data_IF_727609171901
#
_entry.id   IF_727609171901
#
_cell.length_a   1.000
_cell.length_b   1.000
_cell.length_c   1.000
_cell.angle_alpha   90.00
_cell.angle_beta   90.00
_cell.angle_gamma   90.00
#
_symmetry.space_group_name_H-M   'P 1'
#
loop_
_entity.id
_entity.type
_entity.pdbx_description
1 polymer ?
#
# COMPACT_ATOMS: atom_id res chain seq x y z
N UNK A 1 1.38 25.04 -10.42
CA UNK A 1 -0.05 24.45 -10.21
C UNK A 1 -1.06 24.10 -11.13
N UNK A 2 -0.74 24.71 -12.74
CA UNK A 2 -1.47 24.86 -13.39
C UNK A 2 -2.32 23.58 -13.45
N UNK A 3 -1.79 22.14 -13.89
CA UNK A 3 -2.50 21.04 -14.12
C UNK A 3 -3.41 20.65 -12.87
N UNK A 4 -3.39 20.94 -11.76
CA UNK A 4 -4.15 20.40 -10.39
C UNK A 4 -5.56 21.42 -10.80
N UNK A 5 -5.30 22.65 -11.17
CA UNK A 5 -6.50 24.00 -11.00
C UNK A 5 -7.55 23.63 -11.96
N UNK A 6 -6.79 22.68 -12.66
CA UNK A 6 -7.74 22.16 -14.36
C UNK A 6 -8.36 20.89 -14.08
N UNK A 7 -8.20 20.76 -13.00
CA UNK A 7 -9.19 19.13 -12.63
C UNK A 7 -9.94 19.80 -11.19
N UNK A 8 -9.92 20.53 -10.28
CA UNK A 8 -10.32 21.40 -8.96
C UNK A 8 -11.66 20.98 -8.84
N UNK A 9 -12.48 21.22 -10.09
CA UNK A 9 -13.51 21.18 -10.28
C UNK A 9 -14.41 20.13 -10.52
N UNK A 10 -14.18 19.18 -10.65
CA UNK A 10 -14.60 17.67 -11.03
C UNK A 10 -14.69 16.96 -9.33
N UNK A 11 -14.06 16.98 -8.26
CA UNK A 11 -14.70 16.38 -7.39
C UNK A 11 -16.35 16.79 -7.02
N UNK A 12 -17.09 15.58 -6.44
CA UNK A 12 -18.01 15.90 -6.06
C UNK A 12 -19.35 16.65 -6.86
N UNK A 13 -18.93 16.32 -8.53
CA UNK A 13 -19.85 17.02 -9.35
C UNK A 13 -20.13 15.26 -10.62
N UNK A 14 -20.95 14.74 -10.58
CA UNK A 14 -20.82 13.98 -11.24
C UNK A 14 -21.30 13.87 -12.67
N UNK A 15 -22.24 15.11 -12.93
CA UNK A 15 -22.86 15.89 -13.98
C UNK A 15 -21.52 16.67 -14.60
N UNK A 16 -20.26 16.80 -14.21
CA UNK A 16 -19.22 17.75 -14.77
C UNK A 16 -18.07 16.24 -15.17
N UNK A 17 -18.13 16.24 -16.64
CA UNK A 17 -16.89 15.64 -17.14
C UNK A 17 -15.92 16.34 -17.77
N UNK A 18 -14.37 15.73 -18.10
CA UNK A 18 -13.41 16.38 -18.53
C UNK A 18 -13.66 16.15 -20.17
N UNK A 19 -13.49 17.00 -21.12
CA UNK A 19 -13.21 16.75 -22.08
C UNK A 19 -11.74 15.66 -23.02
N UNK A 20 -11.82 14.99 -24.19
CA UNK A 20 -10.35 14.68 -24.60
C UNK A 20 -9.64 15.79 -25.11
N UNK A 21 -10.02 16.40 -25.14
CA UNK A 21 -8.53 17.83 -25.92
C UNK A 21 -8.31 18.39 -24.30
N UNK A 22 -9.10 18.75 -23.30
CA UNK A 22 -8.53 19.34 -22.31
C UNK A 22 -7.15 18.18 -21.58
N UNK A 23 -7.77 16.85 -22.12
CA UNK A 23 -6.92 15.94 -21.43
C UNK A 23 -5.52 15.97 -22.29
N UNK A 24 -5.74 16.27 -23.77
CA UNK A 24 -4.44 15.62 -24.76
C UNK A 24 -3.80 17.26 -24.70
N UNK A 25 -4.54 18.56 -23.76
CA UNK A 25 -3.53 20.01 -23.19
C UNK A 25 -2.48 19.58 -21.88
N UNK A 26 -2.85 18.52 -21.02
CA UNK A 26 -2.35 18.25 -19.84
C UNK A 26 -1.08 17.61 -20.66
N UNK A 27 -0.69 17.25 -21.36
CA UNK A 27 0.54 16.62 -21.87
C UNK A 27 1.90 17.65 -22.46
N UNK A 28 1.04 18.63 -22.65
CA UNK A 28 2.33 19.80 -22.94
C UNK A 28 2.62 20.97 -21.39
N UNK A 29 2.08 20.42 -20.33
CA UNK A 29 2.48 21.21 -19.04
C UNK A 29 3.59 20.46 -18.59
N UNK A 30 4.38 21.31 -18.66
CA UNK A 30 6.00 20.57 -17.99
C UNK A 30 5.74 21.20 -16.45
N UNK A 31 6.25 20.16 -15.81
CA UNK A 31 6.73 20.03 -14.29
C UNK A 31 8.07 21.02 -14.11
N UNK A 32 8.13 22.50 -13.34
CA UNK A 32 8.96 23.50 -13.34
C UNK A 32 9.24 22.71 -11.83
N UNK A 33 10.28 22.37 -11.29
CA UNK A 33 10.87 22.25 -10.58
C UNK A 33 11.22 23.17 -8.84
N UNK A 34 10.97 24.62 -9.73
CA UNK A 34 11.50 25.50 -9.03
C UNK A 34 9.88 26.42 -8.64
N UNK A 35 8.68 26.14 -9.07
CA UNK A 35 7.25 26.49 -8.68
C UNK A 35 7.17 25.08 -7.79
N UNK A 36 7.14 25.22 -6.38
CA UNK A 36 6.51 24.56 -5.39
C UNK A 36 5.91 25.37 -4.55
N UNK A 37 4.65 24.57 -4.03
CA UNK A 37 3.34 24.65 -3.19
C UNK A 37 3.61 24.10 -2.25
N UNK A 38 3.29 24.77 -0.99
CA UNK A 38 2.63 23.43 0.32
C UNK A 38 1.38 23.51 -0.14
N UNK A 39 1.50 21.54 0.34
CA UNK A 39 -0.13 21.29 0.27
C UNK A 39 -0.12 20.74 1.23
N UNK A 40 -1.38 20.05 1.74
CA UNK A 40 -1.25 19.61 2.88
C UNK A 40 -1.82 18.22 2.12
N UNK A 41 -1.28 17.24 3.09
CA UNK A 41 -1.36 15.67 2.66
C UNK A 41 -1.78 14.98 3.98
N UNK A 42 -3.02 15.12 4.45
CA UNK A 42 -3.14 14.65 6.32
C UNK A 42 -2.79 12.87 6.21
N UNK A 43 -3.34 12.31 5.56
CA UNK A 43 -3.30 10.84 5.59
C UNK A 43 -2.35 9.79 4.75
N UNK A 44 -1.96 10.14 3.84
CA UNK A 44 -0.72 9.81 2.94
C UNK A 44 0.19 10.14 3.83
N UNK A 45 0.99 11.17 4.30
CA UNK A 45 2.05 11.35 4.88
C UNK A 45 2.16 10.57 6.22
N UNK A 46 1.21 10.26 7.15
CA UNK A 46 1.56 8.74 7.84
C UNK A 46 2.16 7.55 7.65
N UNK A 47 1.85 7.23 6.37
CA UNK A 47 2.26 5.98 6.23
C UNK A 47 3.91 5.89 5.24
N UNK A 48 4.49 4.67 5.92
CA UNK A 48 5.86 4.25 6.08
C UNK A 48 5.92 4.32 4.77
N UNK A 49 7.48 5.06 3.76
CA UNK A 49 8.21 5.34 2.57
C UNK A 49 7.82 3.58 2.14
N UNK A 50 8.26 2.62 2.64
CA UNK A 50 7.92 1.35 2.15
C UNK A 50 6.68 0.79 1.68
N UNK A 51 5.52 1.34 1.67
CA UNK A 51 4.26 1.58 0.92
C UNK A 51 4.03 2.05 -0.24
N UNK A 52 5.19 3.03 -0.98
CA UNK A 52 5.53 3.60 -1.87
C UNK A 52 6.36 3.43 -3.13
N UNK A 53 6.95 2.30 -2.15
CA UNK A 53 8.95 2.26 -2.99
C UNK A 53 8.70 2.18 -4.36
N UNK A 54 7.37 1.37 -5.01
CA UNK A 54 7.56 1.00 -6.43
C UNK A 54 7.09 2.53 -7.36
N UNK A 55 6.63 3.21 -6.72
CA UNK A 55 5.57 4.25 -7.37
C UNK A 55 7.01 5.46 -7.31
N UNK A 56 7.25 5.39 -6.41
CA UNK A 56 8.38 6.72 -6.06
C UNK A 56 9.35 6.72 -6.62
N UNK A 57 10.20 5.13 -6.88
CA UNK A 57 11.22 4.50 -7.85
C UNK A 57 10.65 5.47 -9.67
N UNK A 58 9.43 5.15 -10.02
CA UNK A 58 9.27 5.35 -11.27
C UNK A 58 8.64 6.29 -11.22
N UNK A 59 8.34 7.51 -10.30
CA UNK A 59 8.51 9.11 -10.44
C UNK A 59 9.78 9.85 -10.66
N UNK A 60 10.10 8.98 -9.86
CA UNK A 60 11.79 9.72 -9.43
C UNK A 60 12.44 9.59 -11.06
N UNK A 61 12.60 8.42 -11.52
CA UNK A 61 12.90 7.84 -12.83
C UNK A 61 12.65 9.05 -13.90
N UNK A 62 11.13 8.85 -14.36
CA UNK A 62 10.65 9.57 -15.27
C UNK A 62 10.65 11.09 -14.96
N UNK A 63 10.04 11.50 -13.65
CA UNK A 63 10.72 12.78 -13.38
C UNK A 63 12.03 13.47 -13.80
N UNK A 64 13.26 12.19 -13.69
CA UNK A 64 14.66 12.75 -14.00
C UNK A 64 14.78 12.76 -15.42
N UNK A 65 13.69 12.10 -16.42
CA UNK A 65 13.60 11.98 -17.86
C UNK A 65 13.10 13.50 -18.37
N UNK A 66 12.53 14.24 -17.69
CA UNK A 66 11.89 15.73 -17.35
C UNK A 66 10.73 15.41 -18.34
N UNK A 67 9.59 14.28 -18.43
CA UNK A 67 8.47 14.04 -18.85
C UNK A 67 7.47 14.70 -18.43
N UNK A 68 6.37 15.57 -19.19
CA UNK A 68 5.51 15.94 -17.89
C UNK A 68 4.78 15.43 -16.86
N UNK A 69 3.77 16.12 -16.31
CA UNK A 69 3.45 15.16 -14.77
C UNK A 69 2.19 14.03 -15.40
N UNK A 70 1.26 14.74 -16.49
CA UNK A 70 0.38 13.56 -16.71
C UNK A 70 1.13 11.95 -17.41
N UNK A 71 2.25 12.21 -18.05
CA UNK A 71 3.13 11.27 -18.47
C UNK A 71 3.62 10.18 -17.44
N UNK A 72 4.38 11.23 -16.68
CA UNK A 72 4.66 10.51 -15.27
C UNK A 72 3.54 9.49 -14.42
N UNK A 73 2.23 10.14 -14.22
CA UNK A 73 1.03 9.35 -13.85
C UNK A 73 1.07 8.21 -14.31
N UNK A 74 1.06 8.46 -15.80
CA UNK A 74 0.66 7.02 -16.65
C UNK A 74 1.82 6.17 -16.39
N UNK A 75 2.97 6.45 -16.63
CA UNK A 75 3.81 5.64 -17.01
C UNK A 75 4.26 5.13 -15.66
N UNK A 76 4.36 5.57 -14.53
CA UNK A 76 4.28 5.02 -13.24
C UNK A 76 3.19 3.46 -12.86
N UNK A 77 1.57 4.35 -13.21
CA UNK A 77 0.89 3.05 -13.41
C UNK A 77 0.80 2.00 -13.91
N UNK A 78 1.70 2.09 -15.55
CA UNK A 78 1.85 1.07 -16.05
C UNK A 78 3.40 0.13 -15.86
N UNK A 79 3.90 0.84 -15.09
CA UNK A 79 5.55 0.74 -14.36
C UNK A 79 4.81 -0.17 -12.77
N UNK A 80 3.63 0.26 -12.10
CA UNK A 80 3.45 -0.88 -10.87
C UNK A 80 2.74 -1.73 -11.38
N UNK A 81 1.96 -1.66 -12.58
CA UNK A 81 1.53 -2.88 -13.23
C UNK A 81 2.27 -4.29 -13.30
N UNK A 82 3.45 -3.65 -14.20
CA UNK A 82 4.46 -4.36 -14.54
C UNK A 82 5.45 -5.10 -13.44
N UNK A 83 5.22 -4.54 -12.02
CA UNK A 83 6.38 -4.99 -10.68
C UNK A 83 4.64 -6.23 -10.09
N UNK A 84 3.55 -5.56 -10.17
CA UNK A 84 2.36 -6.57 -10.27
C UNK A 84 2.14 -7.70 -10.68
N UNK A 85 2.12 -8.11 -12.02
CA UNK A 85 2.54 -8.83 -12.72
C UNK A 85 3.61 -9.86 -12.66
N UNK A 86 4.57 -9.45 -12.80
CA UNK A 86 6.16 -9.68 -12.44
C UNK A 86 5.91 -10.50 -10.96
N UNK A 87 5.70 -9.85 -9.98
CA UNK A 87 5.49 -10.39 -8.80
C UNK A 87 4.74 -11.83 -8.27
N UNK A 88 3.47 -11.48 -9.03
CA UNK A 88 2.46 -12.08 -8.94
C UNK A 88 2.66 -13.29 -9.57
N UNK A 89 3.35 -13.70 -10.85
CA UNK A 89 4.42 -14.88 -11.37
C UNK A 89 5.23 -15.51 -10.38
N UNK A 90 5.70 -14.40 -9.61
CA UNK A 90 6.52 -15.57 -8.85
C UNK A 90 5.77 -16.59 -7.68
N UNK A 91 4.56 -15.51 -6.83
CA UNK A 91 3.72 -16.01 -6.25
C UNK A 91 3.12 -17.60 -6.87
N UNK A 92 2.26 -17.54 -7.86
CA UNK A 92 1.92 -18.57 -8.75
C UNK A 92 3.28 -19.87 -8.75
N UNK A 93 4.49 -19.21 -8.84
CA UNK A 93 5.71 -20.25 -9.14
C UNK A 93 6.35 -20.84 -7.90
N UNK A 94 5.81 -20.41 -6.81
CA UNK A 94 5.69 -20.55 -5.45
C UNK A 94 5.00 -21.44 -4.50
N UNK A 95 3.73 -21.61 -5.23
CA UNK A 95 1.90 -22.06 -4.66
C UNK A 95 2.17 -23.52 -5.33
N UNK A 96 2.54 -24.65 -4.45
CA UNK A 96 2.53 -26.06 -4.24
C UNK A 96 1.22 -26.50 -4.98
N UNK A 97 0.27 -26.00 -4.37
CA UNK A 97 -1.62 -26.60 -4.95
C UNK A 97 -2.32 -25.21 -5.56
N UNK A 98 -3.30 -25.23 -6.41
CA UNK A 98 -3.66 -24.33 -6.31
C UNK A 98 -3.59 -22.88 -7.23
N UNK A 99 -2.78 -23.15 -8.56
CA UNK A 99 -2.07 -21.93 -9.16
C UNK A 99 -3.33 -21.40 -10.12
N UNK A 100 -3.95 -21.85 -10.64
CA UNK A 100 -5.43 -21.35 -11.20
C UNK A 100 -5.85 -20.41 -10.52
N UNK A 101 -6.17 -20.63 -8.82
CA UNK A 101 -6.84 -19.86 -7.76
C UNK A 101 -6.19 -18.47 -7.44
N UNK A 102 -4.94 -19.30 -7.51
CA UNK A 102 -4.12 -17.17 -7.22
C UNK A 102 -4.08 -16.71 -9.03
N UNK A 103 -3.95 -17.38 -9.57
CA UNK A 103 -4.01 -16.73 -11.41
C UNK A 103 -4.94 -15.69 -10.99
N UNK A 104 -6.27 -16.69 -11.12
CA UNK A 104 -7.09 -15.64 -10.93
C UNK A 104 -7.55 -14.47 -10.20
N UNK A 105 -7.27 -14.40 -8.65
CA UNK A 105 -7.00 -13.50 -7.34
C UNK A 105 -6.42 -12.46 -8.20
N UNK A 106 -5.04 -12.64 -9.19
CA UNK A 106 -4.06 -11.50 -9.45
C UNK A 106 -4.68 -10.86 -10.04
N UNK A 107 -5.84 -11.67 -11.71
CA UNK A 107 -6.59 -11.22 -12.59
C UNK A 107 -7.61 -10.34 -12.30
N UNK A 108 -8.25 -10.70 -10.83
CA UNK A 108 -9.88 -10.37 -10.40
C UNK A 108 -9.80 -8.46 -10.77
N UNK A 109 -10.39 -7.94 -11.90
CA UNK A 109 -10.57 -6.66 -12.16
C UNK A 109 -10.38 -5.81 -11.10
N UNK A 110 -10.87 -5.82 -9.39
CA UNK A 110 -10.50 -4.85 -8.51
C UNK A 110 -8.62 -4.98 -8.25
N UNK A 111 -8.21 -6.11 -8.09
CA UNK A 111 -6.96 -6.67 -7.72
C UNK A 111 -5.90 -5.83 -9.02
N UNK A 112 -6.47 -5.96 -10.09
CA UNK A 112 -5.57 -5.17 -11.54
C UNK A 112 -5.65 -3.85 -11.46
N UNK A 113 -7.03 -2.83 -11.21
CA UNK A 113 -7.24 -2.10 -10.55
C UNK A 113 -6.31 -1.26 -9.46
N UNK A 114 -6.36 -1.80 -8.47
CA UNK A 114 -5.77 -1.46 -7.00
C UNK A 114 -4.27 -1.63 -7.22
N UNK A 115 -3.77 -2.77 -7.97
CA UNK A 115 -2.30 -2.85 -8.00
C UNK A 115 -1.78 -1.70 -8.80
N UNK A 116 -2.39 -1.50 -9.44
CA UNK A 116 -2.18 -0.27 -10.99
C UNK A 116 -1.89 0.86 -10.44
N UNK A 117 -2.52 1.31 -9.07
CA UNK A 117 -2.68 2.53 -8.72
C UNK A 117 -1.71 3.23 -7.79
N UNK A 118 -1.76 4.88 -7.58
CA UNK A 118 -0.97 5.24 -6.34
C UNK A 118 -1.31 4.65 -5.04
N UNK A 119 -1.62 3.23 -4.79
CA UNK A 119 -1.75 3.36 -3.31
C UNK A 119 -1.23 2.22 -2.73
N UNK A 120 -0.89 2.67 -1.41
CA UNK A 120 -0.02 2.30 -0.52
C UNK A 120 -0.88 0.34 -0.74
N UNK A 121 -1.93 0.06 -0.62
CA UNK A 121 -2.53 -1.46 -0.72
C UNK A 121 -1.62 -2.13 -1.41
N UNK A 122 -1.00 -1.85 -3.36
CA UNK A 122 0.05 -2.41 -3.90
C UNK A 122 1.31 -3.04 -3.36
N UNK A 123 1.81 -2.47 -2.53
CA UNK A 123 2.92 -3.43 -1.53
C UNK A 123 2.23 -4.02 -0.20
N UNK A 124 1.18 -3.63 0.07
CA UNK A 124 0.80 -4.60 0.76
C UNK A 124 0.34 -6.10 0.45
N UNK A 125 -0.41 -5.70 -0.40
CA UNK A 125 -0.70 -7.33 -1.72
C UNK A 125 0.69 -7.79 -1.96
N UNK A 126 1.12 -7.14 -2.51
CA UNK A 126 2.68 -8.11 -2.81
C UNK A 126 3.19 -8.64 -1.77
N UNK A 127 3.30 -8.10 -0.97
CA UNK A 127 3.90 -8.81 0.04
C UNK A 127 3.05 -9.41 0.80
N UNK A 128 1.78 -9.67 0.75
CA UNK A 128 1.01 -10.30 1.37
C UNK A 128 0.61 -12.11 0.55
N UNK A 129 0.52 -11.66 -0.85
CA UNK A 129 1.00 -12.97 -1.28
C UNK A 129 2.41 -13.41 -1.67
N UNK A 130 3.27 -13.09 -1.65
CA UNK A 130 4.74 -13.39 -1.58
C UNK A 130 4.91 -14.35 -0.05
N UNK A 131 4.57 -13.86 1.12
CA UNK A 131 4.48 -14.09 2.55
C UNK A 131 3.85 -15.19 2.45
N UNK A 132 2.52 -15.36 2.06
CA UNK A 132 1.66 -16.64 1.74
C UNK A 132 1.95 -18.21 0.97
N UNK A 133 2.51 -17.49 0.02
CA UNK A 133 3.21 -18.54 -1.05
C UNK A 133 4.18 -19.29 -0.38
N UNK A 134 4.92 -18.73 -0.13
CA UNK A 134 6.61 -19.33 0.04
C UNK A 134 5.90 -20.20 2.26
N UNK A 135 4.97 -19.61 2.91
CA UNK A 135 4.98 -20.14 3.77
C UNK A 135 3.34 -21.75 3.09
N UNK A 136 3.35 -21.81 2.15
CA UNK A 136 2.67 -22.36 1.35
C UNK A 136 3.26 -23.45 0.97
N UNK A 137 4.03 -23.12 0.22
CA UNK A 137 5.45 -24.00 -0.20
C UNK A 137 5.66 -24.93 0.87
N UNK A 138 6.33 -24.18 2.11
CA UNK A 138 7.08 -24.78 3.28
C UNK A 138 6.22 -25.78 4.18
N UNK A 139 4.90 -25.25 3.85
CA UNK A 139 3.73 -26.56 4.29
C UNK A 139 3.59 -27.62 3.62
N UNK A 140 3.59 -27.79 2.37
CA UNK A 140 3.37 -28.53 1.58
C UNK A 140 5.03 -29.79 1.04
N UNK A 141 5.74 -28.69 1.17
CA UNK A 141 7.44 -29.23 0.81
C UNK A 141 7.97 -28.91 2.20
N UNK A 142 8.13 -29.70 3.38
CA UNK A 142 8.83 -29.28 4.62
C UNK A 142 10.35 -29.28 4.28
N UNK A 143 10.62 -30.37 3.30
CA UNK A 143 12.18 -30.50 2.89
C UNK A 143 12.69 -29.03 2.34
N UNK A 144 13.82 -28.45 2.89
CA UNK A 144 14.38 -27.47 2.45
C UNK A 144 13.85 -26.05 3.17
N UNK A 145 12.95 -26.13 4.10
CA UNK A 145 13.66 -24.78 5.15
C UNK A 145 14.57 -24.68 5.95
N UNK A 146 15.30 -23.65 5.41
CA UNK A 146 16.75 -23.11 5.87
C UNK A 146 16.71 -21.44 6.45
N UNK A 147 17.31 -21.35 7.78
CA UNK A 147 17.56 -20.11 7.96
C UNK A 147 17.72 -18.99 6.49
N UNK A 148 17.73 -18.98 5.65
CA UNK A 148 17.74 -17.90 4.13
C UNK A 148 16.25 -18.17 4.36
N UNK A 149 15.20 -19.36 4.16
CA UNK A 149 13.79 -18.93 3.77
C UNK A 149 13.09 -17.85 4.90
N UNK A 150 13.96 -18.55 6.22
CA UNK A 150 13.52 -17.71 7.64
C UNK A 150 13.75 -16.22 7.34
N UNK A 151 15.07 -15.91 7.39
CA UNK A 151 15.15 -14.89 6.93
C UNK A 151 14.75 -13.37 5.70
N UNK A 152 14.05 -14.66 4.48
CA UNK A 152 13.03 -13.82 3.66
C UNK A 152 12.23 -13.75 3.79
N UNK A 153 11.45 -14.38 4.76
CA UNK A 153 10.10 -14.35 5.56
C UNK A 153 9.97 -13.51 6.63
N UNK A 154 11.21 -13.26 7.37
CA UNK A 154 11.60 -12.21 8.62
C UNK A 154 11.37 -10.62 7.81
N UNK A 155 12.04 -10.50 7.02
CA UNK A 155 11.87 -8.84 6.21
C UNK A 155 10.71 -9.10 5.33
N UNK A 156 10.08 -9.60 4.96
CA UNK A 156 8.70 -9.68 4.32
C UNK A 156 7.47 -9.28 5.07
N UNK A 157 7.69 -10.01 6.45
CA UNK A 157 6.88 -9.46 8.00
C UNK A 157 7.38 -8.39 8.12
N UNK A 158 8.70 -7.65 8.17
CA UNK A 158 8.93 -6.33 8.73
C UNK A 158 8.29 -4.94 7.83
N UNK A 159 8.80 -5.63 6.16
CA UNK A 159 8.06 -4.65 5.49
C UNK A 159 6.44 -4.82 5.46
N UNK A 160 5.83 -5.70 5.64
CA UNK A 160 4.36 -5.90 5.57
C UNK A 160 3.72 -4.93 6.70
N UNK A 161 4.15 -5.21 8.13
CA UNK A 161 4.02 -4.44 9.17
C UNK A 161 4.11 -3.18 9.24
N UNK A 162 5.67 -2.65 8.48
CA UNK A 162 5.30 -1.17 8.18
C UNK A 162 4.55 -0.87 7.04
N UNK A 163 4.23 -1.65 6.00
CA UNK A 163 3.07 -0.91 4.70
C UNK A 163 1.65 -0.90 4.91
N UNK A 164 1.51 -1.78 6.43
CA UNK A 164 0.02 -2.08 6.62
C UNK A 164 0.23 -2.65 8.04
N UNK A 165 -0.01 -1.81 9.51
CA UNK A 165 0.00 -2.60 10.35
C UNK A 165 -1.01 -3.34 10.92
N UNK A 166 -2.32 -3.39 10.12
CA UNK A 166 -3.85 -3.99 10.17
C UNK A 166 -3.20 -5.08 9.60
N UNK A 167 -2.44 -5.48 8.47
CA UNK A 167 -1.72 -6.77 8.36
C UNK A 167 -0.96 -7.75 8.99
N UNK A 168 -0.53 -7.04 10.03
CA UNK A 168 0.20 -7.82 10.79
C UNK A 168 -0.63 -9.24 11.48
N UNK A 169 -1.65 -9.53 11.51
CA UNK A 169 -2.44 -10.93 11.90
C UNK A 169 -1.91 -11.85 10.72
N UNK A 170 -1.71 -11.21 9.45
CA UNK A 170 -1.60 -12.04 8.33
C UNK A 170 -0.24 -13.28 8.53
N UNK A 171 0.89 -12.78 9.55
CA UNK A 171 1.93 -13.44 10.21
C UNK A 171 1.82 -14.86 10.65
N UNK A 172 0.66 -15.07 11.38
CA UNK A 172 0.35 -15.86 11.86
C UNK A 172 -0.02 -17.08 10.80
N UNK A 173 0.12 -17.23 9.73
CA UNK A 173 -0.21 -18.43 8.91
C UNK A 173 1.73 -18.71 8.34
N UNK A 174 2.72 -17.79 9.45
CA UNK A 174 4.02 -18.65 9.69
C UNK A 174 3.65 -20.34 10.38
N UNK A 175 2.68 -20.06 11.17
CA UNK A 175 2.59 -21.20 12.28
C UNK A 175 1.87 -22.47 11.59
N UNK A 176 1.75 -22.52 9.98
CA UNK A 176 1.18 -23.50 9.21
C UNK A 176 2.24 -24.31 8.57
N UNK A 177 3.35 -23.69 8.79
CA UNK A 177 4.91 -24.59 8.60
C UNK A 177 4.97 -25.61 9.56
N UNK A 178 5.37 -26.58 9.17
CA UNK A 178 4.94 -27.75 9.81
C UNK A 178 6.44 -28.18 11.38
N UNK A 179 6.09 -28.31 12.48
CA UNK A 179 7.17 -28.50 13.25
C UNK A 179 8.28 -29.52 12.86
N UNK A 180 8.03 -30.27 11.64
CA UNK A 180 9.05 -31.58 10.74
C UNK A 180 10.41 -30.51 10.49
N UNK A 181 9.83 -29.56 10.29
CA UNK A 181 10.75 -28.43 9.24
C UNK A 181 11.89 -28.08 9.71
N UNK A 182 11.84 -27.81 10.90
CA UNK A 182 12.42 -26.99 12.33
C UNK A 182 13.14 -27.91 12.94
N UNK A 183 14.53 -27.75 13.14
CA UNK A 183 15.70 -28.67 13.90
C UNK A 183 15.36 -28.96 15.70
N UNK A 184 13.90 -28.53 15.96
CA UNK A 184 13.65 -28.30 17.35
C UNK A 184 11.84 -27.64 17.42
N UNK A 185 11.21 -27.78 18.72
CA UNK A 185 10.06 -27.33 18.85
C UNK A 185 10.36 -25.66 19.48
N UNK A 186 11.93 -25.46 20.34
CA UNK A 186 12.45 -24.60 21.02
C UNK A 186 12.40 -23.77 19.43
N UNK A 187 13.15 -24.15 18.54
CA UNK A 187 13.23 -23.15 17.67
C UNK A 187 11.75 -22.59 16.95
N UNK A 188 10.80 -23.44 16.64
CA UNK A 188 9.75 -22.98 16.30
C UNK A 188 9.45 -21.72 16.53
N UNK A 189 9.09 -22.05 17.71
CA UNK A 189 8.38 -21.03 18.86
C UNK A 189 9.09 -19.57 18.82
N UNK A 190 10.66 -19.54 18.79
CA UNK A 190 11.65 -18.87 18.38
C UNK A 190 11.00 -17.98 17.62
N UNK A 191 11.58 -18.84 16.51
CA UNK A 191 11.32 -17.94 15.05
C UNK A 191 9.53 -17.12 14.73
N UNK A 192 9.25 -17.94 15.53
CA UNK A 192 7.46 -17.30 15.19
C UNK A 192 7.73 -15.96 16.39
N UNK A 193 7.90 -15.68 17.38
CA UNK A 193 7.73 -14.70 17.85
C UNK A 193 9.09 -13.63 17.61
N UNK A 194 9.97 -14.23 17.02
CA UNK A 194 10.97 -13.14 16.15
C UNK A 194 10.47 -12.33 15.19
N UNK A 195 9.23 -13.11 14.62
CA UNK A 195 8.61 -12.61 13.17
C UNK A 195 7.77 -11.47 13.79
N UNK A 196 6.89 -11.89 14.39
CA UNK A 196 5.79 -11.48 15.45
C UNK A 196 6.11 -10.48 16.15
N UNK A 197 7.44 -10.27 16.85
CA UNK A 197 7.37 -8.60 17.62
C UNK A 197 8.26 -8.06 16.78
N UNK A 198 8.98 -8.40 15.89
CA UNK A 198 9.40 -7.74 15.05
C UNK A 198 8.95 -6.49 13.93
N UNK A 199 7.78 -7.17 13.42
CA UNK A 199 6.54 -6.47 12.56
C UNK A 199 5.89 -5.25 13.72
N UNK A 200 5.63 -5.77 15.08
CA UNK A 200 5.14 -5.01 15.91
C UNK A 200 6.18 -3.63 16.06
N UNK A 201 7.54 -3.98 16.70
CA UNK A 201 8.65 -3.32 16.94
C UNK A 201 9.05 -1.97 15.80
N UNK A 202 9.25 -2.64 14.43
CA UNK A 202 8.84 -1.63 13.17
C UNK A 202 8.22 -0.71 12.94
N UNK A 203 6.93 -1.17 13.46
CA UNK A 203 5.42 -0.61 12.66
C UNK A 203 5.61 0.74 13.87
N UNK A 204 5.70 0.22 15.42
CA UNK A 204 5.96 1.20 16.62
C UNK A 204 6.98 2.14 16.44
N UNK A 205 7.96 1.51 15.54
CA UNK A 205 8.99 2.94 15.72
C UNK A 205 9.09 3.83 14.47
N UNK A 206 8.12 3.71 13.30
CA UNK A 206 7.18 4.03 12.22
C UNK A 206 7.09 4.89 12.79
N UNK A 207 5.93 4.64 13.83
CA UNK A 207 4.18 5.58 14.38
C UNK A 207 5.23 6.78 15.52
N UNK A 208 6.49 6.10 16.07
CA UNK A 208 6.82 7.29 16.80
C UNK A 208 7.56 7.96 16.00
N UNK A 209 8.21 7.84 15.09
CA UNK A 209 9.11 8.75 14.31
C UNK A 209 7.97 9.86 13.35
N UNK A 210 6.68 9.35 13.38
CA UNK A 210 5.94 10.28 12.48
C UNK A 210 4.63 10.96 13.54
N UNK A 211 4.82 10.21 15.14
CA UNK A 211 3.96 11.46 15.89
C UNK A 211 4.39 12.82 15.45
N UNK A 212 5.15 13.19 15.79
CA UNK A 212 5.95 14.54 15.82
C UNK A 212 5.51 15.84 14.50
N UNK A 213 5.17 14.96 13.25
CA UNK A 213 4.84 15.52 11.94
C UNK A 213 2.87 15.00 12.13
N UNK A 214 2.32 14.51 13.02
CA UNK A 214 0.91 14.06 13.09
C UNK A 214 0.27 15.21 13.70
N UNK A 215 -0.53 15.84 12.47
CA UNK A 215 -1.58 16.65 13.00
C UNK A 215 -2.89 16.19 13.06
N UNK A 216 -3.13 15.69 14.29
CA UNK A 216 -4.64 15.19 14.61
C UNK A 216 -5.95 15.99 14.39
N UNK A 217 -7.02 14.95 14.04
CA UNK A 217 -8.23 15.94 13.14
C UNK A 217 -8.82 17.44 14.63
N UNK A 218 -8.60 17.19 15.82
CA UNK A 218 -9.32 18.15 16.91
C UNK A 218 -7.65 19.43 16.62
N UNK A 219 -6.85 19.16 16.13
CA UNK A 219 -5.29 19.98 15.94
C UNK A 219 -5.40 21.17 14.72
N UNK A 220 -6.63 20.87 13.65
CA UNK A 220 -6.36 21.37 12.77
C UNK A 220 -7.84 23.15 12.77
N UNK A 221 -7.17 23.65 12.29
CA UNK A 221 -7.85 25.36 11.84
C UNK A 221 -9.13 24.77 11.62
N UNK A 222 -10.33 24.70 12.66
CA UNK A 222 -11.67 24.50 12.58
C UNK A 222 -12.17 24.94 11.00
N UNK A 223 -11.78 26.16 10.65
CA UNK A 223 -12.38 26.87 9.05
C UNK A 223 -11.97 25.74 7.70
N UNK A 224 -10.68 25.08 8.45
CA UNK A 224 -9.86 24.80 7.03
C UNK A 224 -10.30 22.71 7.92
N UNK A 225 -10.37 22.52 8.44
CA UNK A 225 -10.65 21.20 9.31
C UNK A 225 -11.25 20.26 8.06
N UNK A 226 -12.86 20.84 8.01
CA UNK A 226 -13.91 19.99 7.33
C UNK A 226 -13.97 19.71 6.25
N UNK A 227 -13.35 20.72 5.16
CA UNK A 227 -13.49 20.58 4.11
C UNK A 227 -11.95 19.79 3.31
N UNK A 228 -11.21 19.37 4.81
CA UNK A 228 -9.90 18.62 4.38
C UNK A 228 -10.08 16.85 4.63
N UNK A 229 -11.40 16.53 5.61
CA UNK A 229 -11.05 15.28 6.26
C UNK A 229 -12.58 14.98 6.07
N UNK A 230 -13.85 16.13 6.22
CA UNK A 230 -15.20 15.36 5.64
C UNK A 230 -15.71 15.83 4.23
N UNK A 231 -16.65 15.05 3.90
CA UNK A 231 -17.34 15.76 3.02
C UNK A 231 -18.23 16.89 3.22
N UNK A 232 -18.16 17.42 2.50
CA UNK A 232 -18.98 19.03 2.95
C UNK A 232 -20.61 18.58 3.67
N UNK A 233 -21.16 19.11 4.25
CA UNK A 233 -22.18 18.31 4.85
C UNK A 233 -22.19 16.86 5.86
N UNK A 234 -20.99 16.29 6.51
CA UNK A 234 -20.89 15.43 7.24
C UNK A 234 -20.68 15.95 8.38
N UNK A 235 -21.22 15.38 9.54
CA UNK A 235 -21.32 15.76 10.99
C UNK A 235 -21.26 14.60 11.51
N UNK A 236 -20.05 14.32 12.18
CA UNK A 236 -20.39 12.79 13.13
C UNK A 236 -20.37 13.09 14.12
N UNK A 237 -20.87 13.66 15.18
CA UNK A 237 -21.81 14.18 15.99
C UNK A 237 -23.27 13.84 15.96
N UNK A 238 -23.90 14.78 15.30
CA UNK A 238 -25.27 14.17 14.18
C UNK A 238 -25.30 12.78 14.08
N UNK A 239 -24.67 11.80 13.51
CA UNK A 239 -24.09 10.59 13.04
C UNK A 239 -24.45 9.73 14.06
N UNK A 240 -23.27 10.11 15.18
CA UNK A 240 -23.46 9.37 16.67
C UNK A 240 -25.10 9.32 17.07
N UNK A 241 -25.50 10.64 17.35
CA UNK A 241 -26.66 11.38 17.83
C UNK A 241 -27.88 10.35 17.07
N UNK A 242 -27.75 10.07 16.17
CA UNK A 242 -28.54 9.43 15.78
C UNK A 242 -28.52 8.00 15.73
N UNK A 243 -27.39 7.57 16.04
CA UNK A 243 -27.34 5.94 15.95
C UNK A 243 -27.45 5.67 17.28
N UNK A 244 -27.30 6.12 18.56
CA UNK A 244 -27.52 5.90 19.76
C UNK A 244 -29.23 6.41 19.93
N UNK A 245 -30.19 7.05 19.63
CA UNK A 245 -31.12 7.24 19.22
C UNK A 245 -31.99 6.46 18.59
N UNK A 246 -31.48 5.56 18.01
CA UNK A 246 -32.41 4.29 17.05
C UNK A 246 -31.72 3.22 17.63
N UNK A 247 -30.75 2.94 18.24
CA UNK A 247 -30.76 1.90 19.00
C UNK A 247 -30.98 1.40 20.68
#
# INVERSE_FOLDING_TARGET
MQFSSTFAGLPWYPESKTSYDVLIEQFSIKLEENDKAIVDIPNTALYSPVSYIPQSLAVFVFRKLGFPPVLIFYLTRMFVLIVWVFTFSIVIKFIPTGKWVFALLGLLPMSVFVNMSFSADVVTNILSFLFLSIVLKYKAEPKGYSLKTFIVLLWIAILLSLAKLVYAPLIFIFLLIPSSSFKSKKQRIVQTLIILLSGFIFAFFWAFLVNDFYLPYSGYNPLFRDGITLVNCANAEQQLDFVFSNV
#
